data_IF_353480934336
#
_entry.id   IF_353480934336
#
_cell.length_a   1.000
_cell.length_b   1.000
_cell.length_c   1.000
_cell.angle_alpha   90.00
_cell.angle_beta   90.00
_cell.angle_gamma   90.00
#
_symmetry.space_group_name_H-M   'P 1'
#
loop_
_entity.id
_entity.type
_entity.pdbx_description
1 polymer ?
#
# COMPACT_ATOMS: atom_id res chain seq x y z
N UNK A 1 2.85 0.84 26.04
CA UNK A 1 1.81 -0.69 26.27
C UNK A 1 2.18 -1.20 27.29
N UNK A 2 1.11 -1.67 28.35
CA UNK A 2 1.08 -2.22 29.67
C UNK A 2 1.36 -3.75 29.36
N UNK A 3 2.37 -4.69 29.54
CA UNK A 3 2.06 -6.00 29.56
C UNK A 3 2.54 -6.53 30.99
N UNK A 4 1.83 -7.03 31.89
CA UNK A 4 1.77 -7.70 33.11
C UNK A 4 1.91 -9.12 32.69
N UNK A 5 2.68 -9.75 33.93
CA UNK A 5 3.27 -11.62 33.71
C UNK A 5 3.53 -11.86 32.58
N UNK A 6 4.71 -11.19 32.38
CA UNK A 6 5.75 -12.12 31.48
C UNK A 6 6.98 -12.11 31.71
N UNK A 7 7.94 -12.97 31.63
CA UNK A 7 9.39 -12.95 31.88
C UNK A 7 9.62 -11.64 30.92
N UNK A 8 11.16 -11.00 31.53
CA UNK A 8 11.87 -10.19 30.65
C UNK A 8 12.19 -10.81 29.25
N UNK A 9 12.43 -11.90 29.33
CA UNK A 9 12.70 -12.58 27.46
C UNK A 9 11.76 -12.34 26.28
N UNK A 10 10.47 -12.53 27.14
CA UNK A 10 9.29 -12.30 26.34
C UNK A 10 8.70 -11.11 26.34
N UNK A 11 8.78 -10.57 27.56
CA UNK A 11 8.47 -8.78 27.07
C UNK A 11 9.39 -8.28 26.06
N UNK A 12 10.74 -8.56 25.80
CA UNK A 12 11.30 -7.64 25.16
C UNK A 12 11.25 -8.01 23.42
N UNK A 13 10.31 -9.46 23.46
CA UNK A 13 10.01 -9.71 22.23
C UNK A 13 8.98 -9.44 21.61
N UNK A 14 7.66 -9.59 22.65
CA UNK A 14 6.55 -8.90 22.63
C UNK A 14 6.67 -7.21 22.20
N UNK A 15 7.49 -6.65 22.63
CA UNK A 15 7.99 -4.82 22.33
C UNK A 15 8.19 -4.96 20.89
N UNK A 16 9.13 -6.35 20.43
CA UNK A 16 9.53 -5.73 18.82
C UNK A 16 8.17 -5.79 17.83
N UNK A 17 7.46 -7.17 18.31
CA UNK A 17 6.05 -7.43 17.33
C UNK A 17 4.97 -6.50 17.78
N UNK A 18 5.64 -5.60 18.72
CA UNK A 18 4.13 -4.07 18.83
C UNK A 18 4.90 -3.20 18.01
N UNK A 19 6.15 -3.15 17.29
CA UNK A 19 6.55 -1.55 17.03
C UNK A 19 5.91 -1.23 16.11
N UNK A 20 5.24 -1.74 15.46
CA UNK A 20 4.27 -1.14 14.33
C UNK A 20 2.91 -0.93 15.13
N UNK A 21 2.50 -1.46 16.60
CA UNK A 21 0.94 -1.84 16.63
C UNK A 21 0.55 -0.46 16.77
N UNK A 22 1.07 1.12 16.56
CA UNK A 22 0.44 2.19 17.10
C UNK A 22 0.40 2.82 15.69
N UNK A 23 -0.95 2.90 15.27
CA UNK A 23 -1.27 3.44 13.66
C UNK A 23 -1.70 4.72 13.63
N UNK A 24 -1.94 5.34 14.54
CA UNK A 24 -2.29 6.69 14.66
C UNK A 24 -2.69 6.92 16.03
N UNK A 25 -1.94 8.31 16.75
CA UNK A 25 -2.58 8.92 17.90
C UNK A 25 -2.24 10.85 17.61
N UNK A 26 -3.21 11.06 17.38
CA UNK A 26 -3.63 12.41 17.24
C UNK A 26 -4.64 12.89 17.45
N UNK A 27 -5.17 14.33 17.51
CA UNK A 27 -6.62 15.09 17.78
C UNK A 27 -7.97 14.66 17.56
N UNK A 28 -7.92 13.91 16.05
CA UNK A 28 -9.27 13.65 15.47
C UNK A 28 -9.32 12.04 15.48
N UNK A 29 -7.95 11.11 15.36
CA UNK A 29 -7.79 9.66 15.40
C UNK A 29 -6.66 9.10 16.60
N UNK A 30 -7.05 8.57 17.41
CA UNK A 30 -6.37 6.81 17.88
C UNK A 30 -6.74 5.92 17.27
N UNK A 31 -5.28 4.53 17.44
CA UNK A 31 -5.71 3.67 17.03
C UNK A 31 -4.23 2.67 17.11
N UNK A 32 -4.75 1.50 17.60
CA UNK A 32 -3.69 0.47 17.11
C UNK A 32 -4.08 -0.78 17.28
N UNK A 33 -3.56 -1.71 16.79
CA UNK A 33 -3.58 -2.57 15.97
C UNK A 33 -2.85 -3.55 16.65
N UNK A 34 -3.27 -4.83 17.04
CA UNK A 34 -2.76 -6.41 17.40
C UNK A 34 -2.78 -6.95 16.09
N UNK A 35 -1.49 -7.42 15.63
CA UNK A 35 -1.21 -7.89 14.54
C UNK A 35 -1.20 -9.68 14.72
N UNK A 36 -1.16 -9.79 16.02
CA UNK A 36 -1.45 -11.36 16.28
C UNK A 36 -2.59 -11.76 16.67
N UNK A 37 -4.01 -10.87 16.98
CA UNK A 37 -5.24 -11.03 17.07
C UNK A 37 -5.68 -10.80 15.73
N UNK A 38 -5.57 -9.87 15.19
CA UNK A 38 -5.69 -9.32 13.83
C UNK A 38 -7.04 -7.88 14.02
N UNK A 39 -6.70 -7.62 15.15
CA UNK A 39 -7.58 -6.64 15.95
C UNK A 39 -7.13 -5.17 15.92
N UNK A 40 -8.08 -3.86 16.05
CA UNK A 40 -7.63 -2.68 15.98
C UNK A 40 -8.58 -2.44 16.70
N UNK A 41 -7.96 -1.44 17.67
CA UNK A 41 -8.88 -0.55 18.88
C UNK A 41 -8.79 0.50 18.36
N UNK A 42 -10.05 1.76 18.15
CA UNK A 42 -10.21 2.93 17.36
C UNK A 42 -11.30 3.84 18.33
N UNK A 43 -10.12 5.19 18.01
CA UNK A 43 -11.12 6.01 18.87
C UNK A 43 -11.38 7.03 17.73
N UNK A 44 -12.34 7.57 17.01
CA UNK A 44 -12.44 9.09 16.19
C UNK A 44 -13.16 10.02 17.19
N UNK A 45 -12.76 11.34 17.16
CA UNK A 45 -13.42 12.53 17.47
C UNK A 45 -13.81 13.18 16.39
N UNK A 46 -14.01 12.52 15.49
CA UNK A 46 -14.92 13.60 14.49
C UNK A 46 -15.93 12.52 13.24
N UNK A 47 -15.99 12.85 12.45
CA UNK A 47 -17.29 12.64 11.36
C UNK A 47 -16.17 12.38 10.07
N UNK A 48 -15.21 12.58 10.33
CA UNK A 48 -14.31 12.52 9.21
C UNK A 48 -13.86 10.92 8.32
N UNK A 49 -13.48 10.60 7.48
CA UNK A 49 -13.33 9.38 6.70
C UNK A 49 -12.33 8.93 6.79
N UNK A 50 -11.81 7.96 8.27
CA UNK A 50 -10.51 7.48 8.25
C UNK A 50 -10.11 6.05 7.51
N UNK A 51 -9.10 6.04 6.83
CA UNK A 51 -8.60 4.91 6.20
C UNK A 51 -7.49 4.32 7.25
N UNK A 52 -7.98 3.11 7.86
CA UNK A 52 -7.57 2.16 8.31
C UNK A 52 -6.50 1.03 7.89
N UNK A 53 -5.36 1.34 8.25
CA UNK A 53 -4.19 0.03 7.39
C UNK A 53 -4.38 -0.14 6.14
N UNK A 54 -4.39 0.60 5.14
CA UNK A 54 -5.36 0.92 3.38
C UNK A 54 -6.04 -0.68 3.10
N UNK A 55 -6.96 -1.07 4.50
CA UNK A 55 -7.85 -1.95 4.44
C UNK A 55 -9.17 -2.08 4.32
N UNK A 56 -9.64 -0.97 5.10
CA UNK A 56 -11.39 -0.38 4.96
C UNK A 56 -11.14 0.86 5.94
N UNK A 57 -12.35 1.49 5.75
CA UNK A 57 -12.44 2.85 6.37
C UNK A 57 -13.80 2.89 7.68
N UNK A 58 -13.75 4.04 8.32
CA UNK A 58 -14.15 3.90 9.78
C UNK A 58 -15.03 5.63 9.32
N UNK A 59 -16.13 5.66 9.57
CA UNK A 59 -16.87 7.03 9.05
C UNK A 59 -17.33 7.69 10.07
N UNK A 60 -17.95 7.04 11.19
CA UNK A 60 -18.41 8.13 12.22
C UNK A 60 -17.75 8.59 13.48
N UNK A 61 -17.62 9.49 14.08
CA UNK A 61 -17.26 9.67 15.61
C UNK A 61 -17.92 8.50 16.37
N UNK A 62 -16.72 8.24 17.37
CA UNK A 62 -17.19 7.16 18.21
C UNK A 62 -15.73 6.27 18.25
N UNK A 63 -16.37 5.01 18.93
CA UNK A 63 -15.23 4.05 19.75
C UNK A 63 -15.97 2.50 18.71
N UNK A 64 -14.27 2.10 18.39
CA UNK A 64 -14.70 0.60 17.43
C UNK A 64 -13.66 -0.47 18.16
N UNK A 65 -14.40 -0.75 17.90
CA UNK A 65 -13.16 -2.83 18.06
C UNK A 65 -13.74 -3.42 16.66
N UNK A 66 -12.60 -3.39 15.65
CA UNK A 66 -12.91 -4.83 14.67
C UNK A 66 -11.79 -5.63 14.79
N UNK A 67 -12.13 -7.22 13.89
CA UNK A 67 -11.45 -7.82 14.37
C UNK A 67 -12.16 -8.46 12.52
N UNK A 68 -10.82 -8.78 11.64
CA UNK A 68 -10.53 -9.57 10.71
C UNK A 68 -10.73 -10.91 11.09
N UNK A 69 -11.52 -11.47 10.24
CA UNK A 69 -11.46 -13.30 10.36
C UNK A 69 -12.11 -13.37 9.15
N UNK A 70 -10.91 -14.45 8.32
CA UNK A 70 -10.52 -14.64 7.03
C UNK A 70 -10.40 -13.13 6.01
N UNK A 71 -11.82 -13.12 5.04
CA UNK A 71 -11.86 -11.93 4.01
C UNK A 71 -12.93 -10.88 4.67
N UNK A 72 -13.32 -11.27 6.18
CA UNK A 72 -14.86 -10.60 6.75
C UNK A 72 -13.88 -10.15 7.81
N UNK A 73 -14.82 -8.80 8.38
CA UNK A 73 -14.79 -8.15 9.53
C UNK A 73 -15.76 -8.45 10.26
N UNK A 74 -15.63 -8.31 11.67
CA UNK A 74 -16.84 -8.30 12.86
C UNK A 74 -16.76 -6.94 13.59
N UNK A 75 -17.24 -6.02 13.79
CA UNK A 75 -17.17 -4.70 13.56
C UNK A 75 -18.09 -4.35 15.09
N UNK A 76 -17.47 -4.05 16.15
CA UNK A 76 -18.10 -3.70 17.40
C UNK A 76 -17.66 -1.55 17.54
N UNK A 77 -18.52 -1.09 17.39
CA UNK A 77 -18.91 -0.02 17.50
C UNK A 77 -19.91 1.16 18.50
N UNK A 78 -19.37 1.71 18.91
CA UNK A 78 -20.24 2.23 20.05
C UNK A 78 -20.13 4.49 20.18
N UNK A 79 -20.93 4.61 20.10
CA UNK A 79 -21.17 6.82 20.11
C UNK A 79 -21.58 6.71 21.41
N UNK A 80 -20.59 7.21 22.73
CA UNK A 80 -20.41 7.69 23.85
C UNK A 80 -21.29 8.46 24.15
N UNK A 81 -21.98 9.21 23.47
CA UNK A 81 -22.67 10.71 23.76
C UNK A 81 -24.32 10.37 23.15
N UNK A 82 -24.19 9.14 22.48
CA UNK A 82 -26.12 9.09 22.20
C UNK A 82 -26.18 7.57 23.02
N UNK A 83 -24.31 6.86 23.64
CA UNK A 83 -25.69 5.57 23.99
C UNK A 83 -25.76 4.47 23.25
N UNK A 84 -25.59 4.68 22.25
CA UNK A 84 -25.95 3.71 21.12
C UNK A 84 -24.84 3.25 20.19
N UNK A 85 -25.21 1.85 19.64
CA UNK A 85 -24.53 1.80 18.19
C UNK A 85 -25.20 1.92 17.25
N UNK A 86 -24.83 1.63 16.01
CA UNK A 86 -25.23 1.56 14.62
C UNK A 86 -24.97 0.65 13.73
N UNK A 87 -25.75 0.48 12.52
CA UNK A 87 -25.86 -0.51 11.36
C UNK A 87 -23.94 -0.61 11.02
N UNK A 88 -23.87 -1.76 10.49
CA UNK A 88 -22.11 -1.75 10.04
C UNK A 88 -21.98 -0.80 9.19
N UNK A 89 -22.66 -0.54 8.18
CA UNK A 89 -22.57 -0.09 6.77
C UNK A 89 -23.16 1.64 6.84
N UNK A 90 -23.77 2.20 8.05
CA UNK A 90 -22.95 3.17 8.16
C UNK A 90 -21.66 3.78 8.94
N UNK A 91 -21.06 2.99 9.78
CA UNK A 91 -19.62 3.54 10.49
C UNK A 91 -18.62 2.74 9.98
N UNK A 92 -19.02 1.65 8.84
CA UNK A 92 -17.68 1.04 8.55
C UNK A 92 -17.65 0.38 6.65
N UNK A 93 -16.42 0.65 6.13
CA UNK A 93 -16.60 0.25 5.01
C UNK A 93 -15.21 -0.12 4.59
N UNK A 94 -15.50 -1.47 4.15
CA UNK A 94 -14.00 -2.87 3.62
C UNK A 94 -13.51 -1.58 2.22
N UNK A 95 -12.46 -2.03 2.27
CA UNK A 95 -11.80 -1.62 0.41
C UNK A 95 -11.67 -2.81 -0.27
N UNK A 96 -11.93 -2.46 -1.56
CA UNK A 96 -11.84 -3.38 -2.13
C UNK A 96 -10.25 -3.32 -3.00
N UNK A 97 -9.30 -4.42 -2.49
CA UNK A 97 -8.52 -4.73 -2.97
C UNK A 97 -8.08 -5.01 -4.59
N UNK A 98 -7.64 -3.72 -5.40
CA UNK A 98 -7.38 -3.85 -6.77
C UNK A 98 -7.25 -4.53 -7.20
N UNK A 99 -7.35 -5.45 -7.76
CA UNK A 99 -6.63 -6.98 -8.83
C UNK A 99 -5.99 -6.25 -9.88
N UNK A 100 -4.26 -6.28 -9.30
CA UNK A 100 -3.25 -6.76 -10.08
C UNK A 100 -3.62 -6.91 -11.05
N UNK A 101 -3.51 -6.32 -12.55
CA UNK A 101 -3.23 -6.90 -14.09
C UNK A 101 -2.39 -8.11 -14.24
N UNK A 102 -2.70 -9.10 -14.32
CA UNK A 102 -2.29 -10.47 -15.01
C UNK A 102 -1.72 -9.99 -16.28
N UNK A 103 -0.50 -9.56 -16.06
CA UNK A 103 0.14 -9.66 -17.67
C UNK A 103 -0.02 -11.00 -18.16
N UNK A 104 -0.53 -11.11 -19.50
CA UNK A 104 -0.13 -11.88 -20.69
C UNK A 104 0.81 -11.79 -21.30
N UNK A 105 1.30 -13.28 -21.09
CA UNK A 105 2.15 -13.66 -22.39
C UNK A 105 2.11 -13.83 -23.31
N UNK A 106 1.89 -13.02 -24.23
CA UNK A 106 1.85 -12.73 -25.48
C UNK A 106 2.95 -13.72 -26.52
N UNK A 107 3.07 -14.85 -26.88
CA UNK A 107 3.77 -15.94 -27.59
C UNK A 107 3.33 -15.25 -28.93
N UNK A 108 4.23 -14.65 -29.64
CA UNK A 108 4.01 -14.72 -30.89
C UNK A 108 5.10 -15.64 -31.59
N UNK A 109 4.45 -15.89 -32.73
CA UNK A 109 4.74 -17.23 -33.81
C UNK A 109 5.24 -17.49 -34.73
N UNK A 110 6.62 -18.27 -34.51
CA UNK A 110 8.38 -18.11 -35.49
C UNK A 110 7.29 -18.87 -36.87
N UNK A 111 7.19 -18.41 -37.95
CA UNK A 111 7.49 -19.14 -39.17
C UNK A 111 8.18 -18.51 -40.51
N UNK A 112 9.30 -18.86 -40.46
CA UNK A 112 10.18 -19.05 -41.76
C UNK A 112 11.35 -19.62 -41.92
N UNK A 113 11.74 -20.22 -43.16
CA UNK A 113 12.65 -21.75 -43.66
C UNK A 113 13.91 -20.23 -43.79
N UNK A 114 15.12 -21.15 -43.98
CA UNK A 114 16.29 -21.63 -44.42
C UNK A 114 17.17 -20.32 -45.00
N UNK A 115 18.90 -20.09 -44.88
CA UNK A 115 19.69 -20.75 -45.55
C UNK A 115 20.83 -20.87 -44.57
N UNK A 116 21.75 -22.15 -44.95
CA UNK A 116 23.35 -21.93 -45.49
C UNK A 116 24.00 -21.80 -43.97
N UNK A 117 24.74 -22.89 -43.71
CA UNK A 117 25.75 -23.24 -43.15
C UNK A 117 27.30 -22.50 -43.56
N UNK A 118 28.09 -21.81 -42.62
CA UNK A 118 29.51 -22.31 -42.97
C UNK A 118 30.59 -21.95 -41.98
N UNK A 119 30.79 -22.97 -40.83
CA UNK A 119 32.73 -22.87 -40.66
C UNK A 119 33.04 -21.09 -39.84
N UNK A 120 33.63 -21.63 -38.42
CA UNK A 120 34.58 -21.51 -37.80
C UNK A 120 35.22 -20.91 -37.37
N UNK A 121 36.25 -20.36 -36.03
CA UNK A 121 37.21 -20.05 -35.65
C UNK A 121 36.74 -18.27 -35.06
N UNK A 122 37.51 -17.72 -34.05
CA UNK A 122 38.10 -18.20 -32.83
C UNK A 122 38.45 -16.81 -32.63
N UNK A 123 38.35 -16.81 -30.86
CA UNK A 123 39.02 -16.16 -29.75
C UNK A 123 38.74 -14.85 -29.44
N UNK A 124 38.16 -14.44 -28.31
CA UNK A 124 38.67 -13.50 -27.39
C UNK A 124 37.83 -12.13 -27.13
N UNK A 125 37.65 -11.67 -25.95
CA UNK A 125 36.66 -10.87 -25.78
C UNK A 125 36.65 -9.30 -25.94
N UNK A 126 35.38 -8.89 -26.72
CA UNK A 126 35.92 -7.50 -26.94
C UNK A 126 34.94 -6.61 -25.90
N UNK A 127 35.39 -6.03 -24.87
CA UNK A 127 34.64 -4.86 -23.92
C UNK A 127 33.76 -3.84 -24.94
N UNK A 128 32.45 -3.33 -24.69
CA UNK A 128 31.89 -2.20 -25.41
C UNK A 128 31.19 -2.40 -24.74
N UNK A 129 30.12 -1.16 -23.51
CA UNK A 129 28.95 -0.46 -23.95
C UNK A 129 27.40 -1.08 -24.35
N UNK A 130 26.47 -0.66 -22.99
CA UNK A 130 25.04 -0.83 -23.10
C UNK A 130 24.63 -0.40 -22.04
N UNK A 131 24.76 0.95 -21.39
CA UNK A 131 24.24 1.01 -20.17
C UNK A 131 22.78 1.42 -21.02
N UNK A 132 21.91 0.79 -19.65
CA UNK A 132 20.49 0.73 -20.19
C UNK A 132 19.83 2.06 -20.19
N UNK A 133 18.89 1.80 -21.38
CA UNK A 133 17.71 2.94 -21.35
C UNK A 133 16.38 3.21 -20.16
N UNK A 134 17.00 3.66 -19.61
CA UNK A 134 16.00 4.81 -18.45
C UNK A 134 16.31 6.21 -17.93
N UNK A 135 17.32 6.93 -18.63
CA UNK A 135 17.50 8.02 -18.41
C UNK A 135 16.82 9.61 -18.96
N UNK A 136 16.06 8.47 -20.06
CA UNK A 136 15.77 10.17 -21.17
C UNK A 136 14.15 10.30 -21.31
N UNK A 137 13.41 9.74 -19.89
CA UNK A 137 12.03 10.26 -19.66
C UNK A 137 12.15 11.77 -18.98
N UNK A 138 13.02 12.19 -18.67
CA UNK A 138 13.19 13.64 -17.66
C UNK A 138 13.32 14.93 -18.62
N UNK A 139 13.86 14.54 -19.60
CA UNK A 139 13.98 16.02 -20.72
C UNK A 139 12.76 16.42 -21.09
N UNK A 140 11.80 15.77 -21.89
CA UNK A 140 10.82 16.04 -22.70
C UNK A 140 9.62 16.83 -22.19
N UNK A 141 9.74 17.78 -20.98
CA UNK A 141 8.93 18.11 -20.28
C UNK A 141 8.79 19.85 -20.15
N UNK A 142 10.58 20.06 -20.28
CA UNK A 142 11.16 21.55 -20.03
C UNK A 142 11.26 21.87 -21.16
N UNK A 143 10.93 21.43 -22.77
CA UNK A 143 10.86 22.05 -23.78
C UNK A 143 10.06 23.13 -24.53
N UNK A 144 8.60 22.31 -23.80
CA UNK A 144 7.12 23.14 -24.10
C UNK A 144 7.29 24.32 -23.79
N UNK A 145 7.53 24.78 -22.41
CA UNK A 145 7.23 25.84 -21.53
C UNK A 145 8.16 27.45 -22.29
N UNK A 146 8.84 26.90 -22.71
CA UNK A 146 10.11 28.06 -23.09
C UNK A 146 9.68 28.61 -24.71
N UNK A 147 8.97 27.53 -25.41
CA UNK A 147 8.78 28.40 -26.77
C UNK A 147 7.23 29.61 -26.50
N UNK A 148 6.69 29.12 -25.43
CA UNK A 148 5.54 29.73 -25.54
C UNK A 148 5.37 30.96 -24.78
N UNK A 149 6.62 31.88 -23.95
CA UNK A 149 7.10 32.98 -23.17
C UNK A 149 7.85 33.91 -24.46
N UNK A 150 8.04 33.49 -25.32
CA UNK A 150 9.05 34.33 -26.72
C UNK A 150 8.39 34.76 -27.54
N UNK A 151 6.97 34.57 -27.91
CA UNK A 151 6.35 35.06 -28.47
C UNK A 151 5.02 35.96 -28.66
N UNK A 152 5.64 37.15 -27.53
CA UNK A 152 4.53 38.30 -27.20
C UNK A 152 6.07 39.14 -26.55
N UNK A 153 6.42 39.76 -27.80
CA UNK A 153 6.83 41.32 -27.53
C UNK A 153 7.74 41.83 -28.70
N UNK A 154 7.64 42.88 -29.59
CA UNK A 154 8.21 43.40 -30.69
C UNK A 154 9.37 43.19 -30.67
#
# INVERSE_FOLDING_TARGET
MLIPNVDRATFNQMVKELESSLIDNNETLQSVYDAKQGVWGIVKYDDSVSTISNQFQVLKRGVYTIRKEGDDYKVAYYNPETQESAPDQEVFKKLEQAAQPQTQDSKEKEKSEEEKNHSDQKNLPQTGEGQSILASLGLLLLGATYLFRRGKNN
#
